data_IF_644434513030
#
_entry.id   IF_644434513030
#
_cell.length_a   1.000
_cell.length_b   1.000
_cell.length_c   1.000
_cell.angle_alpha   90.00
_cell.angle_beta   90.00
_cell.angle_gamma   90.00
#
_symmetry.space_group_name_H-M   'P 1'
#
loop_
_entity.id
_entity.type
_entity.pdbx_description
1 polymer ?
#
# COMPACT_ATOMS: atom_id res chain seq x y z
N UNK A 1 3.11 12.56 20.60
CA UNK A 1 4.60 14.07 20.29
C UNK A 1 5.40 13.97 19.71
N UNK A 2 6.30 12.75 19.90
CA UNK A 2 7.66 12.49 19.63
C UNK A 2 7.01 11.98 18.45
N UNK A 3 6.43 10.98 17.57
CA UNK A 3 5.75 10.74 16.19
C UNK A 3 5.28 11.61 15.39
N UNK A 4 4.56 12.92 15.90
CA UNK A 4 4.30 14.10 15.24
C UNK A 4 5.16 14.80 14.76
N UNK A 5 6.20 15.35 15.71
CA UNK A 5 7.41 16.02 15.37
C UNK A 5 8.48 15.91 14.32
N UNK A 6 8.46 14.54 14.49
CA UNK A 6 9.68 13.79 12.84
C UNK A 6 9.15 14.30 11.44
N UNK A 7 7.41 13.98 11.62
CA UNK A 7 6.87 14.13 10.47
C UNK A 7 6.34 16.21 10.13
N UNK A 8 7.15 16.56 10.09
CA UNK A 8 7.00 17.91 9.59
C UNK A 8 6.69 18.12 8.52
N UNK A 9 5.78 18.61 7.77
CA UNK A 9 4.97 18.71 6.33
C UNK A 9 6.64 19.21 5.64
N UNK A 10 7.40 20.05 5.96
CA UNK A 10 8.45 20.58 5.56
C UNK A 10 9.54 19.85 4.85
N UNK A 11 10.13 18.41 4.80
CA UNK A 11 10.42 18.15 4.04
C UNK A 11 10.01 17.56 2.91
N UNK A 12 8.65 17.01 2.57
CA UNK A 12 7.62 16.86 1.60
C UNK A 12 7.57 18.10 0.65
N UNK A 13 7.02 19.40 1.13
CA UNK A 13 7.12 20.74 0.35
C UNK A 13 8.14 21.37 -0.28
N UNK A 14 9.16 20.72 0.42
CA UNK A 14 10.42 20.44 -0.76
C UNK A 14 10.74 19.75 -1.78
N UNK A 15 10.08 18.79 -1.48
CA UNK A 15 9.62 17.66 -2.89
C UNK A 15 8.98 17.94 -3.35
N UNK A 16 8.05 18.75 -3.41
CA UNK A 16 6.85 19.21 -3.92
C UNK A 16 7.87 20.06 -4.99
N UNK A 17 8.27 21.43 -4.42
CA UNK A 17 9.40 22.26 -5.22
C UNK A 17 10.32 21.72 -5.76
N UNK A 18 11.39 20.52 -5.38
CA UNK A 18 12.42 19.78 -6.18
C UNK A 18 11.64 19.04 -7.56
N UNK A 19 10.71 18.21 -7.49
CA UNK A 19 9.81 18.20 -8.37
C UNK A 19 9.50 19.18 -9.73
N UNK A 20 9.04 20.79 -9.18
CA UNK A 20 9.02 21.90 -10.13
C UNK A 20 10.31 22.29 -10.57
N UNK A 21 11.40 22.21 -9.74
CA UNK A 21 12.37 22.75 -10.70
C UNK A 21 13.22 21.77 -11.69
N UNK A 22 13.01 20.50 -11.88
CA UNK A 22 13.27 19.52 -13.13
C UNK A 22 12.97 19.19 -14.11
N UNK A 23 12.24 20.39 -14.36
CA UNK A 23 11.64 20.72 -15.85
C UNK A 23 10.16 19.96 -15.92
N UNK A 24 9.52 19.41 -15.18
CA UNK A 24 8.42 18.57 -15.57
C UNK A 24 7.34 19.33 -14.96
N UNK A 25 6.49 19.62 -15.56
CA UNK A 25 5.06 19.79 -15.13
C UNK A 25 4.67 20.20 -13.84
N UNK A 26 4.54 21.21 -12.96
CA UNK A 26 3.64 21.10 -11.62
C UNK A 26 4.21 22.53 -11.75
N UNK A 27 3.65 23.90 -12.47
CA UNK A 27 2.53 25.13 -11.02
C UNK A 27 2.00 24.18 -9.99
N UNK A 28 1.98 25.07 -9.16
CA UNK A 28 1.30 24.74 -7.99
C UNK A 28 -0.50 24.82 -8.23
N UNK A 29 -0.81 24.01 -9.38
CA UNK A 29 -2.40 24.62 -9.87
C UNK A 29 -2.97 23.32 -9.90
N UNK A 30 -4.40 23.62 -10.45
CA UNK A 30 -5.28 22.26 -10.65
C UNK A 30 -4.91 20.70 -10.92
N UNK A 31 -3.98 20.78 -12.09
CA UNK A 31 -3.60 20.20 -12.99
C UNK A 31 -2.38 19.46 -12.26
N UNK A 32 -1.55 20.22 -11.90
CA UNK A 32 -0.77 19.76 -10.50
C UNK A 32 -1.12 18.87 -9.39
N UNK A 33 -2.26 19.15 -8.79
CA UNK A 33 -3.17 18.32 -8.00
C UNK A 33 -3.51 17.04 -8.94
N UNK A 34 -3.94 16.67 -9.58
CA UNK A 34 -4.04 15.42 -10.54
C UNK A 34 -2.79 14.82 -10.26
N UNK A 35 -1.80 15.20 -11.11
CA UNK A 35 -0.50 14.50 -11.47
C UNK A 35 -0.31 13.80 -10.60
N UNK A 36 -0.13 14.76 -9.04
CA UNK A 36 0.85 14.57 -7.58
C UNK A 36 -0.33 12.88 -7.40
N UNK A 37 -1.32 13.13 -7.45
CA UNK A 37 -2.49 12.37 -6.37
C UNK A 37 -2.52 10.95 -7.57
N UNK A 38 -2.40 11.09 -8.91
CA UNK A 38 -2.60 10.12 -9.95
C UNK A 38 -1.00 9.60 -9.64
N UNK A 39 -0.08 9.72 -9.75
CA UNK A 39 1.67 8.95 -9.50
C UNK A 39 1.40 8.56 -8.09
N UNK A 40 1.36 8.98 -6.84
CA UNK A 40 0.67 8.81 -5.50
C UNK A 40 0.24 7.01 -5.90
N UNK A 41 -1.10 7.67 -6.46
CA UNK A 41 -1.92 6.41 -6.41
C UNK A 41 -1.61 4.78 -7.15
N UNK A 42 -1.02 5.12 -7.99
CA UNK A 42 0.19 4.41 -8.94
C UNK A 42 1.21 3.87 -8.40
N UNK A 43 1.98 4.23 -7.82
CA UNK A 43 3.10 3.79 -6.82
C UNK A 43 2.89 3.00 -5.80
N UNK A 44 1.33 3.29 -5.45
CA UNK A 44 1.48 2.86 -4.33
C UNK A 44 0.12 1.09 -4.40
N UNK A 45 -0.54 1.30 -5.72
CA UNK A 45 -1.12 0.30 -6.22
C UNK A 45 -0.16 -0.60 -7.08
N UNK A 46 1.05 -0.34 -7.83
CA UNK A 46 1.62 -1.23 -8.76
C UNK A 46 2.53 -1.91 -7.83
N UNK A 47 3.40 -1.31 -6.87
CA UNK A 47 3.83 -1.72 -5.61
C UNK A 47 3.04 -3.15 -5.32
N UNK A 48 1.73 -2.46 -4.25
CA UNK A 48 1.34 -3.74 -4.15
C UNK A 48 0.69 -4.84 -4.74
N UNK A 49 0.49 -4.56 -5.99
CA UNK A 49 -0.04 -5.55 -7.23
C UNK A 49 1.35 -6.61 -7.60
N UNK A 50 2.41 -6.05 -7.62
CA UNK A 50 4.13 -6.63 -7.65
C UNK A 50 4.22 -7.82 -6.45
N UNK A 51 3.87 -7.05 -5.66
CA UNK A 51 3.88 -8.14 -4.18
C UNK A 51 3.19 -9.18 -4.15
N UNK A 52 2.15 -9.07 -4.07
CA UNK A 52 1.08 -10.17 -4.38
C UNK A 52 1.25 -10.81 -5.31
N UNK A 53 1.48 -10.58 -6.29
CA UNK A 53 1.70 -11.70 -7.46
C UNK A 53 2.96 -12.36 -7.44
N UNK A 54 3.75 -11.86 -6.82
CA UNK A 54 5.17 -12.48 -6.78
C UNK A 54 5.25 -13.42 -5.64
N UNK A 55 4.52 -13.15 -4.25
CA UNK A 55 4.58 -14.43 -3.74
C UNK A 55 3.19 -15.22 -4.02
N UNK A 56 2.22 -14.77 -4.55
CA UNK A 56 1.36 -16.12 -5.37
C UNK A 56 1.76 -16.77 -6.02
N UNK A 57 2.40 -16.61 -7.03
CA UNK A 57 3.60 -17.78 -7.86
C UNK A 57 4.26 -18.21 -7.30
N UNK A 58 5.28 -17.91 -5.92
CA UNK A 58 5.94 -18.27 -5.55
C UNK A 58 5.66 -19.56 -4.06
N UNK A 59 4.85 -19.00 -3.19
CA UNK A 59 4.58 -19.76 -2.19
C UNK A 59 3.34 -21.08 -2.72
N UNK A 60 3.01 -21.03 -3.50
CA UNK A 60 2.77 -22.50 -3.48
C UNK A 60 3.46 -23.89 -3.95
N UNK A 61 4.34 -23.33 -5.00
CA UNK A 61 5.46 -24.18 -5.31
C UNK A 61 6.68 -24.63 -3.73
N UNK A 62 6.50 -23.68 -2.87
CA UNK A 62 7.43 -24.18 -1.99
C UNK A 62 6.24 -25.21 -0.53
N UNK A 63 4.92 -25.25 -0.97
CA UNK A 63 4.50 -25.75 -0.15
C UNK A 63 4.36 -27.49 0.28
N UNK A 64 4.57 -27.99 -1.18
CA UNK A 64 4.34 -29.54 -1.67
C UNK A 64 6.53 -30.00 -0.40
N UNK A 65 6.88 -29.07 -0.29
CA UNK A 65 8.56 -29.46 0.12
C UNK A 65 8.68 -28.87 1.54
N UNK A 66 7.46 -28.09 2.00
CA UNK A 66 7.43 -27.77 3.32
C UNK A 66 6.63 -28.99 3.93
N UNK A 67 5.46 -29.71 3.26
CA UNK A 67 4.61 -30.50 3.87
C UNK A 67 5.66 -31.57 4.41
N UNK A 68 6.14 -31.77 3.22
CA UNK A 68 6.89 -33.21 3.49
C UNK A 68 8.20 -33.26 4.38
N UNK A 69 8.84 -32.00 4.63
CA UNK A 69 9.67 -31.56 5.73
C UNK A 69 8.68 -31.75 7.16
N UNK A 70 7.44 -31.22 7.25
CA UNK A 70 6.84 -31.40 8.52
C UNK A 70 6.75 -32.88 8.87
N UNK A 71 6.09 -33.62 8.18
CA UNK A 71 6.06 -35.23 8.04
C UNK A 71 7.02 -36.00 8.38
N UNK A 72 8.33 -35.37 7.82
CA UNK A 72 9.28 -36.07 8.15
C UNK A 72 9.75 -35.86 9.73
N UNK A 73 9.11 -34.57 10.44
CA UNK A 73 9.74 -34.28 11.98
C UNK A 73 10.63 -33.43 11.84
N UNK A 74 11.05 -32.81 10.67
CA UNK A 74 12.63 -31.94 10.63
C UNK A 74 12.39 -30.54 11.33
N UNK A 75 11.30 -30.09 11.27
CA UNK A 75 10.41 -28.87 12.10
C UNK A 75 9.14 -28.46 12.38
N UNK A 76 8.98 -28.25 13.06
CA UNK A 76 7.51 -27.33 13.33
C UNK A 76 7.06 -26.57 12.45
N UNK A 77 5.73 -26.48 12.24
CA UNK A 77 5.10 -25.50 10.94
C UNK A 77 5.04 -23.97 11.38
N UNK A 78 5.54 -23.59 12.67
CA UNK A 78 5.25 -22.39 13.16
C UNK A 78 6.69 -21.46 13.15
N UNK A 79 7.62 -22.32 13.65
CA UNK A 79 9.14 -21.55 13.29
C UNK A 79 9.51 -21.91 11.75
N UNK A 80 8.80 -22.08 10.90
CA UNK A 80 8.70 -22.24 9.52
C UNK A 80 8.28 -20.75 8.99
N UNK A 81 7.05 -20.64 9.46
CA UNK A 81 6.07 -19.99 9.24
C UNK A 81 6.76 -18.67 9.60
N UNK A 82 7.04 -18.10 10.52
CA UNK A 82 7.84 -17.15 11.56
C UNK A 82 8.96 -16.50 10.30
N UNK A 83 9.86 -17.67 9.99
CA UNK A 83 11.13 -17.39 9.27
C UNK A 83 10.91 -17.43 8.46
N UNK A 84 9.69 -17.48 7.33
CA UNK A 84 9.27 -17.14 6.00
C UNK A 84 8.70 -15.43 5.88
N UNK A 85 8.06 -15.19 6.89
CA UNK A 85 7.57 -14.03 7.24
C UNK A 85 8.68 -13.30 7.37
N UNK A 86 9.22 -13.60 8.11
CA UNK A 86 10.56 -12.26 7.74
C UNK A 86 11.18 -12.29 7.12
N UNK A 87 11.61 -13.43 6.34
CA UNK A 87 12.17 -13.29 4.76
C UNK A 87 11.73 -12.27 3.81
N UNK A 88 10.16 -12.52 4.23
CA UNK A 88 9.03 -11.89 2.77
C UNK A 88 9.39 -10.45 3.20
N UNK A 89 9.03 -10.36 4.80
CA UNK A 89 9.34 -8.72 4.58
C UNK A 89 10.64 -7.82 4.67
N UNK A 90 11.49 -8.79 4.76
CA UNK A 90 12.80 -8.14 4.26
C UNK A 90 12.86 -8.05 3.05
N UNK A 91 12.48 -9.47 2.00
CA UNK A 91 12.44 -9.02 0.35
C UNK A 91 11.33 -8.21 0.34
N UNK A 92 10.77 -7.83 0.36
CA UNK A 92 9.43 -7.02 0.10
C UNK A 92 9.99 -5.41 0.04
N UNK A 93 10.51 -4.98 1.12
CA UNK A 93 11.17 -3.83 2.17
C UNK A 93 12.30 -3.43 0.99
N UNK A 94 12.89 -4.15 0.60
CA UNK A 94 14.46 -3.92 -0.29
C UNK A 94 13.49 -3.87 -1.47
N UNK A 95 13.01 -4.53 -2.42
CA UNK A 95 12.00 -4.60 -3.85
C UNK A 95 11.34 -2.72 -3.74
N UNK A 96 10.38 -2.90 -2.36
CA UNK A 96 9.69 -1.70 -2.55
C UNK A 96 10.73 0.11 -2.45
N UNK A 97 11.76 -0.45 -1.38
CA UNK A 97 12.50 0.50 -1.30
C UNK A 97 13.24 0.87 -2.70
N UNK A 98 13.90 0.08 -3.46
CA UNK A 98 14.33 -0.11 -4.81
C UNK A 98 13.06 0.75 -5.68
N UNK A 99 12.18 0.39 -5.62
CA UNK A 99 11.57 1.22 -6.64
C UNK A 99 10.81 2.57 -6.32
N UNK A 100 10.79 2.85 -5.00
CA UNK A 100 9.84 4.15 -4.50
C UNK A 100 11.39 4.92 -4.74
N UNK A 101 12.40 4.40 -4.75
CA UNK A 101 14.04 5.70 -4.82
C UNK A 101 13.99 5.56 -6.26
N UNK A 102 14.09 4.87 -6.91
CA UNK A 102 13.92 5.00 -8.58
C UNK A 102 12.48 6.43 -8.82
N UNK A 103 11.39 6.16 -8.47
CA UNK A 103 10.47 7.22 -8.50
C UNK A 103 11.14 8.56 -7.80
N UNK A 104 11.53 8.35 -6.65
CA UNK A 104 11.75 9.75 -6.72
C UNK A 104 13.34 10.47 -7.03
N UNK A 105 13.83 9.98 -7.55
CA UNK A 105 14.77 10.12 -8.65
C UNK A 105 14.56 10.93 -9.70
N UNK A 106 13.52 10.37 -10.51
CA UNK A 106 13.00 10.52 -11.27
C UNK A 106 11.91 11.78 -11.23
N UNK A 107 11.43 11.89 -10.09
CA UNK A 107 10.97 12.67 -9.48
C UNK A 107 11.50 14.13 -9.06
N UNK A 108 12.75 14.23 -9.44
CA UNK A 108 13.86 15.06 -9.34
C UNK A 108 14.11 15.91 -7.64
N UNK A 109 13.48 15.52 -6.71
CA UNK A 109 13.55 15.08 -5.43
C UNK A 109 14.66 15.66 -4.78
N UNK A 110 15.38 15.74 -4.23
CA UNK A 110 16.77 16.07 -3.26
C UNK A 110 16.34 16.19 -2.18
N UNK A 111 15.84 15.98 -1.18
CA UNK A 111 15.94 15.69 0.64
C UNK A 111 15.75 14.59 0.65
N UNK A 112 16.63 13.68 1.59
CA UNK A 112 16.47 12.34 1.70
C UNK A 112 15.60 12.08 2.99
N UNK A 113 15.25 13.18 3.77
CA UNK A 113 14.12 13.01 4.68
C UNK A 113 12.87 11.98 4.16
N UNK A 114 12.53 13.26 3.13
CA UNK A 114 11.41 13.70 2.41
C UNK A 114 10.83 12.21 1.70
N UNK A 115 12.12 11.21 1.42
CA UNK A 115 12.49 10.00 0.73
C UNK A 115 11.71 9.30 1.78
N UNK A 116 11.95 9.23 2.98
CA UNK A 116 11.32 8.35 3.72
C UNK A 116 9.88 8.38 4.52
N UNK A 117 9.36 9.44 4.78
CA UNK A 117 7.87 10.35 4.60
C UNK A 117 7.23 9.39 3.28
N UNK A 118 7.81 10.03 2.46
CA UNK A 118 7.43 9.07 1.36
C UNK A 118 6.77 7.67 0.77
N UNK A 119 7.90 6.88 1.45
CA UNK A 119 8.77 5.47 1.36
C UNK A 119 7.74 4.98 2.29
N UNK A 120 7.36 5.19 3.72
CA UNK A 120 6.48 4.76 4.31
C UNK A 120 5.24 4.22 3.95
N UNK A 121 4.13 5.03 3.93
CA UNK A 121 3.13 3.99 3.60
C UNK A 121 3.16 3.31 2.36
N UNK A 122 3.91 3.59 0.97
CA UNK A 122 4.27 2.53 -0.16
C UNK A 122 4.83 1.25 0.43
N UNK A 123 5.96 1.03 1.63
CA UNK A 123 6.05 0.08 2.49
C UNK A 123 5.16 -0.91 3.09
N UNK A 124 4.74 0.04 4.03
CA UNK A 124 3.79 -0.51 4.80
C UNK A 124 2.57 -1.31 4.09
N UNK A 125 1.75 -1.06 2.73
CA UNK A 125 1.14 -1.50 1.71
C UNK A 125 2.23 -2.36 0.85
N UNK A 126 2.75 -2.60 0.48
CA UNK A 126 3.85 -3.48 -0.21
C UNK A 126 3.63 -4.34 0.97
N UNK A 127 4.23 -4.63 2.29
CA UNK A 127 4.21 -5.55 3.33
C UNK A 127 3.13 -6.17 3.86
N UNK A 128 1.58 -5.16 3.49
CA UNK A 128 0.17 -5.60 3.54
C UNK A 128 -0.06 -6.24 2.22
N UNK A 129 0.27 -6.08 1.17
CA UNK A 129 -0.26 -6.91 0.06
C UNK A 129 0.69 -8.32 -0.28
N UNK A 130 1.89 -8.51 -0.02
CA UNK A 130 2.57 -9.81 0.38
C UNK A 130 2.48 -10.77 1.37
N UNK A 131 1.36 -10.25 2.36
CA UNK A 131 0.69 -11.11 3.45
C UNK A 131 -0.07 -11.22 2.67
N UNK A 132 -1.43 -10.63 1.99
CA UNK A 132 -2.46 -11.14 1.17
C UNK A 132 -2.33 -12.06 -0.01
N UNK A 133 -0.93 -11.80 -0.48
CA UNK A 133 -0.84 -13.27 -1.95
C UNK A 133 -0.56 -14.06 -1.08
N UNK A 134 0.25 -14.34 0.43
CA UNK A 134 0.39 -15.41 0.92
C UNK A 134 -0.86 -16.23 1.54
N UNK A 135 -1.63 -15.44 2.26
CA UNK A 135 -3.03 -15.93 2.39
C UNK A 135 -3.89 -16.90 0.76
N UNK A 136 -4.06 -15.43 -0.08
CA UNK A 136 -4.30 -16.51 -1.33
C UNK A 136 -3.93 -17.81 -1.67
N UNK A 137 -2.72 -17.78 -2.04
CA UNK A 137 -1.73 -19.12 -1.74
C UNK A 137 -1.87 -20.30 -1.12
N UNK A 138 -1.86 -20.12 0.31
CA UNK A 138 -2.12 -21.22 1.41
C UNK A 138 -3.85 -21.28 1.26
N UNK A 139 -4.86 -20.53 1.00
CA UNK A 139 -6.00 -21.35 0.81
C UNK A 139 -6.24 -22.12 -0.73
N UNK A 140 -5.98 -21.50 -1.99
CA UNK A 140 -5.97 -22.44 -3.15
C UNK A 140 -4.65 -23.09 -3.01
N UNK A 141 -5.25 -24.68 -3.97
CA UNK A 141 -3.92 -25.21 -4.29
C UNK A 141 -3.35 -25.09 -5.48
N UNK A 142 -4.01 -24.81 -6.49
CA UNK A 142 -3.88 -24.39 -8.21
C UNK A 142 -3.90 -22.77 -8.36
N UNK A 143 -2.68 -22.45 -8.88
CA UNK A 143 -2.67 -20.84 -8.55
C UNK A 143 -3.40 -20.34 -10.05
N UNK A 144 -3.49 -20.95 -11.00
CA UNK A 144 -4.41 -20.45 -12.02
C UNK A 144 -6.19 -20.05 -11.29
N UNK A 145 -6.24 -21.05 -10.00
CA UNK A 145 -7.41 -20.92 -9.64
C UNK A 145 -7.69 -19.60 -8.69
N UNK A 146 -6.50 -19.36 -8.27
CA UNK A 146 -5.83 -18.54 -6.87
C UNK A 146 -5.75 -16.97 -7.96
N UNK A 147 -4.90 -16.92 -9.03
CA UNK A 147 -5.08 -15.81 -9.71
C UNK A 147 -6.44 -15.08 -9.97
N UNK A 148 -7.51 -16.23 -11.02
CA UNK A 148 -8.48 -16.24 -11.30
C UNK A 148 -9.19 -15.36 -10.35
N UNK A 149 -9.31 -15.67 -9.07
CA UNK A 149 -10.27 -15.39 -7.84
C UNK A 149 -8.93 -14.07 -7.24
N UNK A 150 -8.08 -13.98 -7.07
CA UNK A 150 -7.72 -12.48 -6.62
C UNK A 150 -7.72 -11.18 -7.39
N UNK A 151 -8.20 -11.28 -8.89
CA UNK A 151 -7.91 -10.26 -9.89
C UNK A 151 -9.10 -9.62 -8.95
N UNK A 152 -10.44 -10.12 -8.93
CA UNK A 152 -11.72 -9.56 -8.82
C UNK A 152 -11.68 -8.49 -7.21
N UNK A 153 -11.06 -9.31 -6.28
CA UNK A 153 -10.86 -9.21 -4.73
C UNK A 153 -10.23 -7.68 -4.67
N UNK A 154 -8.81 -7.91 -6.13
CA UNK A 154 -7.67 -6.63 -5.79
C UNK A 154 -8.38 -5.66 -6.89
N UNK A 155 -9.44 -5.58 -7.63
CA UNK A 155 -10.06 -4.60 -8.29
C UNK A 155 -11.14 -4.13 -7.58
N UNK A 156 -11.78 -4.73 -6.75
CA UNK A 156 -12.58 -4.14 -5.69
C UNK A 156 -12.08 -3.34 -4.53
N UNK A 157 -10.97 -3.40 -4.38
CA UNK A 157 -9.75 -2.89 -3.83
C UNK A 157 -9.44 -1.62 -4.25
N UNK A 158 -9.26 -1.83 -5.59
CA UNK A 158 -8.33 -0.69 -6.52
C UNK A 158 -9.34 0.54 -6.51
N UNK A 159 -10.42 0.10 -6.79
CA UNK A 159 -11.82 1.04 -6.50
C UNK A 159 -12.02 1.56 -5.78
N UNK A 160 -12.31 1.28 -4.82
CA UNK A 160 -12.35 1.55 -3.29
C UNK A 160 -11.02 2.32 -2.76
N UNK A 161 -9.93 3.23 -3.32
CA UNK A 161 -8.80 3.30 -2.67
C UNK A 161 -9.41 4.81 -2.61
N UNK A 162 -10.28 5.31 -3.19
CA UNK A 162 -10.95 6.72 -2.89
C UNK A 162 -10.32 7.80 -4.10
N UNK A 163 -9.18 7.13 -5.40
CA UNK A 163 -8.97 8.04 -6.21
C UNK A 163 -10.52 8.04 -7.24
N UNK A 164 -10.96 7.11 -7.84
CA UNK A 164 -11.95 6.87 -8.73
C UNK A 164 -13.55 7.19 -8.09
N UNK A 165 -13.38 7.01 -6.70
CA UNK A 165 -14.95 6.85 -6.04
C UNK A 165 -15.05 8.04 -5.15
N UNK A 166 -16.35 8.81 -5.01
CA UNK A 166 -15.94 9.85 -4.32
C UNK A 166 -16.95 9.06 -3.00
N UNK A 167 -16.28 8.28 -1.90
CA UNK A 167 -16.58 7.74 -0.63
C UNK A 167 -18.05 8.19 -0.47
N UNK A 168 -18.39 9.41 -0.33
CA UNK A 168 -19.89 9.31 0.54
C UNK A 168 -21.14 9.23 -0.49
N UNK A 169 -21.07 8.94 -1.65
CA UNK A 169 -21.86 9.38 -2.51
C UNK A 169 -22.68 7.56 -2.87
N UNK A 170 -22.34 6.16 -2.27
CA UNK A 170 -23.03 5.08 -1.70
C UNK A 170 -22.68 4.50 -0.09
N UNK A 171 -23.25 4.83 0.93
CA UNK A 171 -23.45 3.69 2.14
C UNK A 171 -22.47 2.39 1.94
N UNK A 172 -23.12 1.46 1.33
CA UNK A 172 -22.78 0.46 1.05
C UNK A 172 -21.46 0.11 0.72
N UNK A 173 -20.81 0.69 -0.35
CA UNK A 173 -19.46 1.09 -0.65
C UNK A 173 -18.57 1.51 0.40
N UNK A 174 -19.08 2.66 1.15
CA UNK A 174 -18.27 3.16 2.12
C UNK A 174 -17.80 2.18 3.40
N UNK A 175 -18.21 1.09 3.43
CA UNK A 175 -18.11 0.05 4.38
C UNK A 175 -16.63 -0.76 3.80
N UNK A 176 -16.64 -0.88 2.53
CA UNK A 176 -15.61 -2.01 1.60
C UNK A 176 -14.40 -1.29 1.97
N UNK A 177 -14.32 0.10 1.76
CA UNK A 177 -12.92 0.77 1.89
C UNK A 177 -12.27 0.39 2.94
N UNK A 178 -12.97 -0.07 4.20
CA UNK A 178 -11.79 -0.62 5.38
C UNK A 178 -11.40 -1.81 5.16
N UNK A 179 -11.71 -2.45 4.32
CA UNK A 179 -10.98 -3.75 3.77
C UNK A 179 -10.16 -3.78 2.61
N UNK A 180 -9.99 -2.65 2.21
CA UNK A 180 -9.09 -2.41 1.10
C UNK A 180 -7.73 -1.88 1.75
N UNK A 181 -6.48 -2.70 1.01
CA UNK A 181 -4.76 -2.43 1.87
C UNK A 181 -4.52 -0.50 1.01
N UNK A 182 -5.25 -0.70 -0.08
CA UNK A 182 -5.08 0.27 -0.95
C UNK A 182 -5.89 1.78 -0.59
N UNK A 183 -6.65 1.86 0.25
CA UNK A 183 -7.20 2.85 0.90
C UNK A 183 -6.78 3.06 1.85
N UNK A 184 -6.06 2.67 2.88
CA UNK A 184 -5.21 3.02 3.54
C UNK A 184 -4.20 3.54 3.31
N UNK A 185 -3.02 3.04 2.31
CA UNK A 185 -1.76 3.01 1.83
C UNK A 185 -2.35 4.42 0.81
N UNK A 186 -3.13 4.93 0.19
CA UNK A 186 -3.23 5.69 -0.64
C UNK A 186 -3.72 7.12 0.27
N UNK A 187 -4.34 7.29 1.40
CA UNK A 187 -5.12 8.05 2.11
C UNK A 187 -4.11 9.07 3.32
N UNK A 188 -3.14 7.79 3.38
CA UNK A 188 -1.75 8.15 4.66
C UNK A 188 -0.65 9.01 3.18
N UNK A 189 -0.75 8.35 1.97
CA UNK A 189 0.27 9.32 1.27
C UNK A 189 -0.32 10.46 1.03
N UNK A 190 -1.45 10.29 1.07
CA UNK A 190 -2.49 11.86 0.68
C UNK A 190 -2.21 12.92 1.89
N UNK A 191 -2.72 12.10 2.88
CA UNK A 191 -2.12 13.24 4.42
C UNK A 191 -0.98 13.49 4.23
N UNK A 192 0.56 12.76 4.39
CA UNK A 192 1.94 13.29 4.19
C UNK A 192 2.05 14.04 3.24
N UNK A 193 1.19 14.00 1.63
CA UNK A 193 1.92 14.77 0.59
C UNK A 193 1.42 16.15 0.80
N UNK A 194 0.02 16.52 1.40
CA UNK A 194 -0.89 17.62 1.46
C UNK A 194 -0.86 18.21 2.92
N UNK A 195 -0.44 17.56 3.57
CA UNK A 195 -0.42 18.57 4.83
C UNK A 195 0.92 19.44 4.68
N UNK A 196 0.41 21.08 5.39
CA UNK A 196 1.38 21.91 5.19
C UNK A 196 1.23 23.11 4.10
N UNK A 197 0.54 22.16 3.23
CA UNK A 197 0.03 23.26 1.75
C UNK A 197 -0.59 24.24 1.83
N UNK A 198 -0.18 25.08 2.01
CA UNK A 198 -1.01 26.40 2.64
C UNK A 198 -1.97 27.02 1.72
N UNK A 199 -1.19 27.19 0.17
CA UNK A 199 -1.51 27.40 -0.79
C UNK A 199 -1.46 27.17 -2.51
N UNK A 200 -2.39 26.88 -3.35
CA UNK A 200 -2.19 26.09 -4.76
C UNK A 200 -3.41 27.21 -5.04
N UNK A 201 -2.34 27.45 -6.46
CA UNK A 201 -2.59 28.64 -7.20
C UNK A 201 -4.37 27.70 -7.94
N UNK A 202 -5.00 28.75 -8.56
CA UNK A 202 -5.76 28.34 -9.41
C UNK A 202 -5.89 29.35 -10.75
N UNK A 203 -6.84 28.57 -11.80
CA UNK A 203 -6.68 29.15 -12.55
C UNK A 203 -7.98 30.80 -12.58
N UNK A 204 -7.72 31.57 -13.61
CA UNK A 204 -8.41 32.99 -13.81
C UNK A 204 -9.76 32.75 -13.66
N UNK A 205 -10.20 31.54 -14.43
CA UNK A 205 -11.14 31.14 -14.98
C UNK A 205 -12.35 30.89 -13.57
N UNK A 206 -13.52 31.39 -13.48
CA UNK A 206 -14.25 31.40 -11.87
C UNK A 206 -15.19 29.99 -12.37
N UNK A 207 -15.09 29.49 -13.68
CA UNK A 207 -16.06 28.35 -13.47
C UNK A 207 -15.80 27.32 -13.29
N UNK A 208 -14.79 27.11 -13.27
CA UNK A 208 -13.86 25.64 -12.97
C UNK A 208 -13.79 25.66 -11.67
N UNK A 209 -13.98 24.58 -10.74
CA UNK A 209 -13.62 24.26 -8.85
C UNK A 209 -12.37 24.44 -8.73
N UNK A 210 -12.33 25.20 -7.81
CA UNK A 210 -10.41 25.34 -7.57
C UNK A 210 -10.51 25.01 -5.89
N UNK A 211 -9.14 24.36 -5.94
CA UNK A 211 -8.92 23.62 -4.62
C UNK A 211 -7.63 24.92 -4.26
N UNK A 212 -7.91 25.41 -2.93
CA UNK A 212 -6.85 26.05 -3.00
C UNK A 212 -5.62 26.40 -1.40
N UNK A 213 -6.13 25.05 -1.25
CA UNK A 213 -5.35 24.62 0.30
C UNK A 213 -5.47 23.35 -0.01
N UNK A 214 -4.15 22.32 0.55
CA UNK A 214 -4.08 21.03 0.61
C UNK A 214 -4.48 20.56 1.94
N UNK A 215 -5.11 21.35 2.79
CA UNK A 215 -6.43 20.27 3.36
C UNK A 215 -7.50 20.31 2.95
N UNK A 216 -8.22 21.22 1.79
CA UNK A 216 -9.05 21.04 0.93
C UNK A 216 -9.07 19.91 -0.42
N UNK A 217 -7.79 19.59 -0.87
CA UNK A 217 -7.42 18.44 -1.85
C UNK A 217 -7.59 17.56 -0.64
N UNK A 218 -7.44 17.18 0.52
CA UNK A 218 -7.70 15.94 1.83
C UNK A 218 -8.87 15.81 1.25
N UNK A 219 -10.05 16.73 2.13
CA UNK A 219 -11.62 16.56 2.11
C UNK A 219 -12.21 16.59 0.46
N UNK A 220 -11.73 16.93 -0.07
CA UNK A 220 -12.42 16.69 -1.42
C UNK A 220 -12.49 15.36 -2.27
N UNK A 221 -11.15 14.74 -2.02
CA UNK A 221 -10.95 13.09 -2.10
C UNK A 221 -11.36 12.05 -0.70
N UNK A 222 -11.97 12.81 0.13
CA UNK A 222 -12.88 12.13 1.24
C UNK A 222 -12.45 11.54 2.42
N UNK A 223 -11.16 12.30 2.25
CA UNK A 223 -10.07 11.94 3.73
C UNK A 223 -10.20 12.44 5.17
N UNK A 224 -9.55 12.12 6.14
CA UNK A 224 -9.58 13.55 7.05
C UNK A 224 -8.10 13.69 7.50
N UNK A 225 -7.20 14.85 8.01
CA UNK A 225 -5.85 14.68 7.98
C UNK A 225 -5.60 14.48 9.21
N UNK A 226 -6.66 14.04 10.19
CA UNK A 226 -5.84 12.87 11.03
C UNK A 226 -5.94 11.62 11.32
N UNK A 227 -6.49 11.32 10.18
CA UNK A 227 -6.39 9.32 10.22
C UNK A 227 -5.04 9.04 9.95
N UNK A 228 -3.83 9.48 9.94
CA UNK A 228 -2.84 9.15 9.22
C UNK A 228 -2.56 8.08 10.22
N UNK A 229 -2.55 7.71 11.47
CA UNK A 229 -2.21 6.69 12.36
C UNK A 229 -3.26 5.64 12.22
N UNK A 230 -4.72 5.82 11.89
CA UNK A 230 -5.65 4.72 11.63
C UNK A 230 -4.78 3.77 10.62
N UNK A 231 -4.44 4.79 9.59
CA UNK A 231 -4.12 3.97 8.79
C UNK A 231 -2.94 3.30 8.57
N UNK A 232 -1.88 4.00 8.93
CA UNK A 232 -0.60 2.97 9.84
C UNK A 232 -1.16 1.98 10.63
N UNK A 233 -1.84 1.79 11.41
CA UNK A 233 -2.15 1.07 12.28
C UNK A 233 -3.26 0.23 11.81
N UNK A 234 -4.13 0.41 11.10
CA UNK A 234 -5.43 -0.41 9.69
C UNK A 234 -4.47 -1.41 9.00
N UNK A 235 -3.40 -0.97 8.26
CA UNK A 235 -2.23 -1.65 7.33
C UNK A 235 -1.60 -2.68 8.59
N UNK A 236 -1.09 -2.27 9.39
CA UNK A 236 -0.31 -3.18 10.55
C UNK A 236 -1.66 -4.40 10.85
N UNK A 237 -2.41 -4.33 11.23
CA UNK A 237 -3.78 -5.03 11.86
C UNK A 237 -4.13 -5.88 10.56
N UNK A 238 -3.88 -5.04 9.23
CA UNK A 238 -4.27 -6.24 8.23
C UNK A 238 -3.74 -7.11 7.97
N UNK A 239 -2.60 -6.99 8.02
CA UNK A 239 -0.89 -7.42 7.98
C UNK A 239 -1.17 -8.78 8.50
N UNK A 240 -1.49 -8.50 9.98
CA UNK A 240 -1.43 -9.37 10.98
C UNK A 240 -2.40 -10.59 10.64
N UNK A 241 -3.76 -10.03 10.48
CA UNK A 241 -5.37 -11.04 10.24
C UNK A 241 -4.79 -11.60 9.37
N UNK A 242 -4.14 -11.23 7.84
CA UNK A 242 -4.00 -11.86 6.54
C UNK A 242 -2.71 -12.90 6.75
N UNK A 243 -1.66 -12.86 7.22
CA UNK A 243 -1.00 -14.09 7.92
C UNK A 243 -1.37 -14.99 8.63
N UNK A 244 -2.17 -14.31 10.15
CA UNK A 244 -2.92 -15.32 10.73
C UNK A 244 -3.35 -16.14 9.70
N UNK A 245 -4.57 -16.32 9.46
CA UNK A 245 -5.52 -16.73 8.19
C UNK A 245 -4.60 -17.89 7.60
N UNK A 246 -3.34 -17.26 6.60
CA UNK A 246 -2.66 -17.75 5.68
C UNK A 246 -1.79 -18.85 6.70
N UNK A 247 -1.45 -18.62 7.93
CA UNK A 247 -1.01 -19.97 8.88
C UNK A 247 -1.91 -20.97 9.05
N UNK A 248 -2.97 -20.64 9.98
CA UNK A 248 -4.18 -21.76 10.08
C UNK A 248 -4.40 -22.47 8.49
N UNK A 249 -4.47 -21.56 7.35
CA UNK A 249 -4.72 -22.37 6.32
C UNK A 249 -3.75 -23.63 6.19
N UNK A 250 -2.39 -23.39 6.39
CA UNK A 250 -0.71 -24.10 5.66
C UNK A 250 -1.24 -25.32 7.26
N UNK A 251 -1.69 -24.70 8.70
CA UNK A 251 -1.25 -25.60 9.36
C UNK A 251 -2.55 -27.22 9.05
N UNK A 252 -3.96 -26.50 8.92
CA UNK A 252 -4.89 -27.33 7.83
C UNK A 252 -4.24 -28.64 6.96
N UNK A 253 -3.19 -27.65 6.34
CA UNK A 253 -3.10 -28.68 5.47
C UNK A 253 -1.71 -29.54 5.73
N UNK A 254 -0.93 -29.62 6.41
CA UNK A 254 0.31 -30.24 7.23
C UNK A 254 -1.00 -31.16 8.12
N UNK A 255 -1.72 -31.06 8.95
CA UNK A 255 -2.67 -32.10 9.37
C UNK A 255 -3.43 -33.26 8.58
N UNK A 256 -3.89 -32.41 7.54
CA UNK A 256 -4.32 -33.39 5.88
C UNK A 256 -3.49 -34.53 6.46
N UNK A 257 -2.35 -34.23 5.57
CA UNK A 257 -1.40 -35.09 5.16
C UNK A 257 -0.56 -36.06 6.12
N UNK A 258 -0.28 -35.81 7.30
CA UNK A 258 -0.09 -36.87 8.03
C UNK A 258 -1.13 -37.87 8.54
N UNK A 259 -2.38 -38.04 8.11
CA UNK A 259 -3.68 -38.63 8.71
C UNK A 259 -3.50 -39.75 6.97
N UNK A 260 -2.60 -39.67 6.03
CA UNK A 260 -2.63 -40.79 4.52
C UNK A 260 -0.46 -41.48 5.28
#
# INVERSE_FOLDING_TARGET
EIFGLAISAGPLQKSIHGFCSSGSICDLDQLGIQNIQGRNFSVVVETGFAQSYSVLNTFPAEIPVVLREINNGLYKPLPYYIAKLFMLVVRTTLEALMFTAIIYLVSGASDDISFFVFALPVLLCAITSSAFGCCISAIFEDISVAMQLMNPMDFVSYITAGLFYQLNAAPVLSSLKYISRFYYGYEAMTILQWNGVNSIACSENKDLPCINTGQGVITEYGYHPNNLLLDVVGLLVMFLILNAIGFVFLLKRTRKEASY
#
